data_IF_352637634048
#
_entry.id   IF_352637634048
#
_cell.length_a   1.000
_cell.length_b   1.000
_cell.length_c   1.000
_cell.angle_alpha   90.00
_cell.angle_beta   90.00
_cell.angle_gamma   90.00
#
_symmetry.space_group_name_H-M   'P 1'
#
loop_
_entity.id
_entity.type
_entity.pdbx_description
1 polymer ?
#
# COMPACT_ATOMS: atom_id res chain seq x y z
N UNK A 1 -3.31 0.67 4.99
CA UNK A 1 -1.98 1.49 5.07
C UNK A 1 -1.10 -0.25 5.80
N UNK A 2 -2.02 -0.97 6.40
CA UNK A 2 -1.44 -2.08 7.19
C UNK A 2 -0.49 -2.95 5.92
N UNK A 3 -0.99 -3.65 4.86
CA UNK A 3 0.21 -3.97 4.07
C UNK A 3 1.54 -2.95 3.80
N UNK A 4 1.07 -2.24 4.13
CA UNK A 4 3.09 -0.92 3.87
C UNK A 4 3.29 -0.83 5.30
N UNK A 5 2.82 -1.38 6.44
CA UNK A 5 3.34 -1.54 7.57
C UNK A 5 3.81 -2.86 7.77
N UNK A 6 3.49 -3.67 7.39
CA UNK A 6 3.43 -5.28 7.84
C UNK A 6 4.52 -5.55 6.09
N UNK A 7 4.80 -4.97 5.55
CA UNK A 7 5.85 -5.14 4.03
C UNK A 7 6.97 -4.67 4.38
N UNK A 8 7.08 -3.33 5.41
CA UNK A 8 8.30 -2.44 5.07
C UNK A 8 8.81 -2.85 6.96
N UNK A 9 8.08 -3.44 7.59
CA UNK A 9 8.11 -3.46 8.89
C UNK A 9 7.85 -1.92 9.71
N UNK A 10 7.05 -1.59 9.41
CA UNK A 10 6.61 0.20 9.91
C UNK A 10 6.11 0.33 11.29
N UNK A 11 6.50 0.96 11.80
CA UNK A 11 6.05 0.90 13.29
C UNK A 11 5.36 2.44 13.62
N UNK A 12 5.57 3.63 14.08
CA UNK A 12 5.55 4.94 14.54
C UNK A 12 6.30 5.80 13.25
N UNK A 13 5.30 6.30 12.43
CA UNK A 13 6.34 7.96 12.01
C UNK A 13 6.86 8.64 12.96
N UNK A 14 8.01 9.05 12.58
CA UNK A 14 8.60 10.26 12.87
C UNK A 14 7.10 11.33 13.01
N UNK A 15 6.70 11.82 12.04
CA UNK A 15 6.01 13.00 11.49
C UNK A 15 4.55 12.46 11.00
N UNK A 16 3.67 13.09 10.58
CA UNK A 16 2.28 13.12 10.06
C UNK A 16 1.88 14.35 10.23
N UNK A 17 1.68 14.74 8.69
CA UNK A 17 1.23 15.71 7.88
C UNK A 17 0.07 15.65 6.81
N UNK A 18 -0.89 16.30 7.44
CA UNK A 18 -2.37 16.00 6.44
C UNK A 18 -2.41 17.16 5.50
N UNK A 19 -3.18 17.22 4.64
CA UNK A 19 -3.99 18.06 3.71
C UNK A 19 -5.09 17.48 3.31
N UNK A 20 -6.47 18.48 3.04
CA UNK A 20 -7.72 18.42 2.58
C UNK A 20 -8.26 19.70 2.46
N UNK A 21 -9.14 19.18 2.81
CA UNK A 21 -10.45 20.51 2.36
C UNK A 21 -10.46 20.99 3.91
N UNK A 22 -11.07 22.18 4.05
CA UNK A 22 -11.15 23.42 5.28
C UNK A 22 -11.72 22.06 6.06
N UNK A 23 -11.56 22.17 7.38
CA UNK A 23 -12.75 21.50 8.34
C UNK A 23 -14.15 21.53 8.57
N UNK A 24 -14.63 20.62 8.15
CA UNK A 24 -16.18 20.37 8.10
C UNK A 24 -16.37 20.24 9.98
N UNK A 25 -17.66 20.79 10.64
CA UNK A 25 -18.25 20.12 12.03
C UNK A 25 -18.66 18.94 11.97
N UNK A 26 -19.30 18.44 10.61
CA UNK A 26 -20.18 17.29 10.84
C UNK A 26 -19.45 16.09 10.06
N UNK A 27 -18.83 16.37 9.05
CA UNK A 27 -18.26 15.43 7.87
C UNK A 27 -16.59 14.94 8.01
N UNK A 28 -16.81 13.80 7.59
CA UNK A 28 -14.89 13.56 7.02
C UNK A 28 -14.88 14.26 5.72
N UNK A 29 -13.43 14.46 5.51
CA UNK A 29 -13.29 15.14 4.43
C UNK A 29 -13.60 14.33 3.69
N UNK A 30 -14.03 15.17 1.95
CA UNK A 30 -13.76 14.38 0.78
C UNK A 30 -12.60 14.04 0.16
N UNK A 31 -11.81 14.38 0.56
CA UNK A 31 -10.58 13.76 -0.06
C UNK A 31 -9.86 14.45 0.92
N UNK A 32 -8.14 13.09 1.12
CA UNK A 32 -6.88 13.76 2.09
C UNK A 32 -5.70 13.60 1.36
N UNK A 33 -4.40 13.82 1.66
CA UNK A 33 -3.40 13.55 1.57
C UNK A 33 -2.72 14.02 2.61
N UNK A 34 -2.14 12.25 3.06
CA UNK A 34 -1.22 12.55 4.26
C UNK A 34 -0.20 12.24 4.07
N UNK A 35 1.52 12.62 4.52
CA UNK A 35 2.66 12.28 4.52
C UNK A 35 3.19 12.03 5.71
N UNK A 36 3.63 10.70 6.19
CA UNK A 36 4.08 9.62 6.96
C UNK A 36 5.55 9.90 6.60
N UNK A 37 6.43 10.34 7.40
CA UNK A 37 8.03 10.45 7.83
C UNK A 37 8.06 9.21 8.38
N UNK A 38 8.86 8.00 8.34
CA UNK A 38 9.16 6.63 9.42
C UNK A 38 10.97 6.67 9.04
N UNK A 39 11.22 6.43 10.45
CA UNK A 39 12.96 6.99 10.71
C UNK A 39 13.44 5.41 9.69
N UNK A 40 15.09 5.42 9.68
CA UNK A 40 15.22 4.35 9.19
C UNK A 40 15.07 3.22 10.04
N UNK A 41 15.29 1.71 9.90
CA UNK A 41 14.78 0.78 10.42
C UNK A 41 16.02 -0.35 10.16
N UNK A 42 16.23 -1.49 10.81
CA UNK A 42 16.86 -2.70 10.92
C UNK A 42 17.69 -3.11 8.90
N UNK A 43 18.87 -2.26 8.91
CA UNK A 43 19.68 -1.96 7.90
C UNK A 43 18.62 -1.45 6.37
N UNK A 44 17.42 -1.03 6.90
CA UNK A 44 16.85 -0.27 5.58
C UNK A 44 16.67 1.48 5.70
N UNK A 45 16.60 2.39 4.50
CA UNK A 45 16.37 3.50 4.91
C UNK A 45 15.29 3.72 5.00
N UNK A 46 14.60 5.19 6.04
CA UNK A 46 13.79 6.37 5.73
C UNK A 46 12.80 6.16 4.77
N UNK A 47 11.50 5.41 5.46
CA UNK A 47 10.47 5.71 4.04
C UNK A 47 9.40 7.20 4.20
N UNK A 48 9.17 7.36 2.82
CA UNK A 48 7.91 8.06 3.21
C UNK A 48 6.84 7.85 2.34
N UNK A 49 5.43 7.73 3.26
CA UNK A 49 4.55 7.11 2.87
C UNK A 49 3.38 8.17 2.48
N UNK A 50 3.01 8.40 1.32
CA UNK A 50 1.70 9.64 1.68
C UNK A 50 0.45 8.68 1.50
N UNK A 51 -0.08 8.82 1.79
CA UNK A 51 -1.98 8.08 1.78
C UNK A 51 -3.26 9.36 1.12
N UNK A 52 -3.71 8.66 0.28
CA UNK A 52 -4.35 9.72 -0.62
C UNK A 52 -5.77 8.83 -0.59
N UNK A 53 -6.86 9.52 -0.19
CA UNK A 53 -8.21 9.39 0.20
C UNK A 53 -9.11 10.17 -0.72
N UNK A 54 -10.01 9.73 -1.44
CA UNK A 54 -10.56 10.63 -2.49
C UNK A 54 -10.33 11.12 -3.91
N UNK A 55 -9.09 10.93 -3.87
CA UNK A 55 -8.36 11.63 -5.01
C UNK A 55 -7.30 10.30 -5.18
N UNK A 56 -7.16 9.73 -6.44
CA UNK A 56 -6.05 9.03 -6.70
C UNK A 56 -4.83 10.12 -6.90
N UNK A 57 -3.17 9.17 -6.64
CA UNK A 57 -2.69 9.92 -6.31
C UNK A 57 -1.70 10.36 -8.58
N UNK A 58 -0.85 11.38 -8.77
CA UNK A 58 -0.92 12.07 -10.51
C UNK A 58 0.58 10.58 -10.69
N UNK A 59 0.88 9.78 -9.76
CA UNK A 59 2.13 8.87 -10.33
C UNK A 59 0.81 7.55 -10.81
N UNK A 60 -0.08 7.24 -10.24
CA UNK A 60 -1.31 6.78 -10.98
C UNK A 60 -1.90 6.57 -11.95
N UNK A 61 -1.66 7.95 -12.57
CA UNK A 61 -2.10 8.32 -14.17
C UNK A 61 -0.91 8.29 -15.06
N UNK A 62 0.72 8.11 -14.64
CA UNK A 62 1.85 7.22 -15.47
C UNK A 62 1.78 6.00 -15.73
N UNK A 63 1.39 4.83 -14.80
CA UNK A 63 1.49 4.09 -14.81
C UNK A 63 0.30 3.27 -15.97
N UNK A 64 0.57 2.44 -16.50
CA UNK A 64 0.54 1.55 -17.76
C UNK A 64 0.25 0.01 -17.40
N UNK A 65 -0.79 -0.50 -17.98
CA UNK A 65 -1.51 -1.93 -18.29
C UNK A 65 -0.47 -2.63 -19.31
N UNK A 66 -0.48 -3.99 -19.61
CA UNK A 66 0.09 -4.20 -20.56
C UNK A 66 -0.16 -4.38 -22.21
N UNK A 67 -1.76 -3.81 -22.04
CA UNK A 67 -2.30 -3.73 -23.79
C UNK A 67 -1.22 -1.37 -23.45
N UNK A 68 -0.79 -0.80 -22.80
CA UNK A 68 -0.38 0.06 -23.06
C UNK A 68 -1.11 1.44 -22.39
N UNK A 69 -2.49 0.70 -21.93
CA UNK A 69 -3.92 1.72 -21.75
C UNK A 69 -3.22 2.35 -19.95
N UNK A 70 -3.97 3.56 -19.72
CA UNK A 70 -3.77 3.62 -18.36
C UNK A 70 -3.95 2.87 -17.32
N UNK A 71 -2.85 2.59 -16.46
CA UNK A 71 -3.58 1.42 -15.11
C UNK A 71 -4.43 1.77 -14.48
N UNK A 72 -5.67 0.94 -14.45
CA UNK A 72 -7.23 0.63 -14.02
C UNK A 72 -6.70 0.15 -12.45
N UNK A 73 -6.80 0.89 -11.49
CA UNK A 73 -6.64 0.49 -10.16
C UNK A 73 -7.37 1.41 -9.53
N UNK A 74 -8.25 0.61 -8.54
CA UNK A 74 -9.32 1.30 -7.34
C UNK A 74 -8.28 1.90 -5.88
N UNK A 75 -8.45 0.88 -5.47
CA UNK A 75 -7.37 0.61 -4.14
C UNK A 75 -6.29 0.40 -4.39
N UNK A 76 -5.68 0.37 -2.73
CA UNK A 76 -4.21 -0.74 -3.21
C UNK A 76 -2.96 0.57 -3.13
N UNK A 77 -1.63 0.00 -2.87
CA UNK A 77 -0.73 0.41 -2.09
C UNK A 77 0.44 0.48 -3.63
N UNK A 78 1.35 1.85 -3.81
CA UNK A 78 2.41 1.56 -5.00
C UNK A 78 3.12 1.95 -4.22
N UNK A 79 4.27 0.84 -3.96
CA UNK A 79 6.18 0.53 -3.73
C UNK A 79 6.69 1.34 -4.81
N UNK A 80 7.31 2.11 -4.58
CA UNK A 80 8.40 2.68 -5.44
C UNK A 80 9.60 2.60 -5.15
N UNK A 81 10.36 2.16 -6.10
CA UNK A 81 11.59 1.04 -5.84
C UNK A 81 12.80 2.23 -7.00
N UNK A 82 14.00 2.35 -7.06
CA UNK A 82 15.24 2.39 -7.82
C UNK A 82 15.01 1.65 -9.34
N UNK A 83 14.57 0.57 -9.07
CA UNK A 83 14.35 -0.52 -10.57
C UNK A 83 13.12 -0.72 -10.89
N UNK A 84 12.08 -0.41 -10.23
CA UNK A 84 10.56 -0.38 -10.79
C UNK A 84 9.67 -0.33 -9.56
N UNK A 85 8.71 -0.68 -9.90
CA UNK A 85 7.34 -0.63 -8.82
C UNK A 85 6.72 -1.53 -8.73
N UNK A 86 6.15 -1.98 -7.16
CA UNK A 86 5.08 -2.92 -7.15
C UNK A 86 3.68 -2.34 -7.01
N UNK A 87 2.60 -2.44 -7.35
CA UNK A 87 1.28 -2.14 -6.76
C UNK A 87 0.69 -2.92 -6.55
N UNK A 88 -0.26 -3.31 -5.46
CA UNK A 88 -0.86 -3.98 -5.02
C UNK A 88 -2.10 -3.64 -4.08
N UNK A 89 -2.82 -4.51 -3.71
CA UNK A 89 -4.38 -4.69 -3.04
C UNK A 89 -3.81 -5.79 -2.30
N UNK A 90 -5.01 -6.44 -1.86
CA UNK A 90 -5.18 -7.30 -0.57
C UNK A 90 -5.06 -9.19 -1.59
N UNK A 91 -5.28 -8.92 -2.93
CA UNK A 91 -5.77 -9.82 -3.84
C UNK A 91 -4.77 -9.72 -4.97
N UNK A 92 -4.10 -8.67 -5.83
CA UNK A 92 -3.63 -8.57 -6.85
C UNK A 92 -2.26 -7.97 -6.55
N UNK A 93 -1.52 -8.32 -7.01
CA UNK A 93 0.10 -7.75 -7.20
C UNK A 93 0.72 -7.32 -8.16
N UNK A 94 1.25 -6.29 -8.84
CA UNK A 94 1.79 -6.10 -10.05
C UNK A 94 2.91 -5.55 -10.20
N UNK A 95 4.34 -6.27 -10.79
CA UNK A 95 5.51 -5.07 -11.19
C UNK A 95 5.29 -4.50 -12.13
N UNK A 96 5.73 -3.34 -12.23
CA UNK A 96 5.88 -1.95 -13.00
C UNK A 96 7.15 -1.39 -13.53
N UNK A 97 7.69 -1.31 -14.68
CA UNK A 97 6.31 -1.47 -15.89
C UNK A 97 6.71 -3.25 -16.15
N UNK A 98 5.75 -3.24 -16.98
CA UNK A 98 5.13 -5.14 -17.07
C UNK A 98 6.55 -5.40 -17.61
N UNK A 99 6.68 -4.75 -18.90
CA UNK A 99 7.79 -5.77 -19.71
C UNK A 99 8.97 -5.66 -19.14
N UNK A 100 9.37 -5.05 -18.29
CA UNK A 100 10.83 -5.67 -17.35
C UNK A 100 10.56 -6.79 -16.32
N UNK A 101 9.34 -7.12 -16.30
CA UNK A 101 9.37 -8.03 -15.32
C UNK A 101 8.40 -9.32 -15.78
N UNK A 102 8.29 -9.41 -17.39
CA UNK A 102 7.79 -10.90 -18.17
C UNK A 102 8.13 -12.04 -17.58
N UNK A 103 9.43 -12.28 -17.32
CA UNK A 103 9.85 -13.36 -16.64
C UNK A 103 10.10 -13.85 -14.92
N UNK A 104 9.10 -12.91 -14.60
CA UNK A 104 9.32 -12.90 -12.74
C UNK A 104 8.48 -13.86 -12.69
N UNK A 105 9.29 -14.94 -11.85
CA UNK A 105 8.34 -16.09 -10.73
C UNK A 105 8.11 -15.46 -9.63
N UNK A 106 7.00 -15.68 -9.33
CA UNK A 106 6.16 -14.65 -7.91
C UNK A 106 7.32 -16.28 -6.78
N UNK A 107 7.62 -15.71 -5.59
CA UNK A 107 7.39 -16.42 -4.36
C UNK A 107 6.85 -17.57 -4.30
N UNK A 108 6.86 -18.71 -3.77
CA UNK A 108 5.99 -19.62 -3.38
C UNK A 108 5.11 -18.97 -2.48
N UNK A 109 4.08 -19.58 -1.86
CA UNK A 109 3.30 -18.94 -1.33
C UNK A 109 3.56 -19.82 0.51
N UNK A 110 4.20 -19.00 1.25
CA UNK A 110 4.56 -19.37 2.47
C UNK A 110 3.62 -18.74 3.72
N UNK A 111 2.76 -18.12 3.17
CA UNK A 111 1.63 -17.56 4.64
C UNK A 111 0.45 -18.42 4.18
N UNK A 112 0.01 -19.14 4.68
CA UNK A 112 -1.30 -19.75 4.57
C UNK A 112 -2.55 -18.50 4.96
N UNK A 113 -3.73 -18.99 3.96
CA UNK A 113 -4.63 -17.83 3.81
C UNK A 113 -5.34 -17.77 4.64
N UNK A 114 -6.14 -16.40 5.27
CA UNK A 114 -6.55 -16.08 6.11
C UNK A 114 -7.99 -17.18 6.36
N UNK A 115 -8.21 -17.77 7.55
CA UNK A 115 -9.48 -18.64 7.94
C UNK A 115 -10.74 -17.32 7.96
N UNK A 116 -10.77 -16.01 7.91
CA UNK A 116 -11.88 -15.22 7.89
C UNK A 116 -11.62 -14.79 9.57
N UNK A 117 -11.70 -13.44 9.27
CA UNK A 117 -11.51 -13.06 10.80
C UNK A 117 -12.55 -13.24 12.23
N UNK A 118 -14.12 -13.97 11.60
CA UNK A 118 -14.09 -14.37 12.66
C UNK A 118 -13.71 -15.95 13.22
N UNK A 119 -13.38 -16.44 12.30
CA UNK A 119 -13.19 -17.66 12.43
C UNK A 119 -11.59 -17.48 13.35
N UNK A 120 -10.57 -16.64 13.22
CA UNK A 120 -9.45 -16.19 13.68
C UNK A 120 -10.11 -15.91 15.09
N UNK A 121 -10.90 -15.04 15.05
CA UNK A 121 -11.06 -14.69 16.63
C UNK A 121 -11.21 -15.31 17.69
N UNK A 122 -12.28 -16.30 17.15
CA UNK A 122 -12.38 -17.78 17.86
C UNK A 122 -11.27 -18.81 18.20
N UNK A 123 -10.58 -18.59 17.03
CA UNK A 123 -8.97 -19.68 17.35
C UNK A 123 -8.27 -19.19 18.41
N UNK A 124 -8.39 -17.59 18.18
CA UNK A 124 -7.10 -16.97 19.18
C UNK A 124 -7.91 -17.46 20.81
N UNK A 125 -8.90 -16.94 21.02
CA UNK A 125 -9.58 -17.24 22.49
C UNK A 125 -9.74 -18.56 23.07
N UNK A 126 -9.62 -19.45 21.88
CA UNK A 126 -9.96 -20.93 22.41
C UNK A 126 -8.58 -21.82 22.40
N UNK A 127 -7.40 -21.21 21.45
CA UNK A 127 -6.23 -21.71 21.92
C UNK A 127 -5.12 -20.76 22.08
N UNK A 128 -5.27 -19.29 22.66
CA UNK A 128 -4.37 -18.39 22.87
C UNK A 128 -3.84 -17.96 21.87
#
# INVERSE_FOLDING_TARGET
>A
LDLVHWALDLTHPLSVEAKGPPVDPFSTPEWLQVDFRYPARKGRPPVHVTWHGGRKPDQLATLKGADGNPLNWGSGQLFIGSKGMLISDYSRHLLLPMDQFRDFQRPAEFIPNSIGHHAEWIHAIKNG
#
